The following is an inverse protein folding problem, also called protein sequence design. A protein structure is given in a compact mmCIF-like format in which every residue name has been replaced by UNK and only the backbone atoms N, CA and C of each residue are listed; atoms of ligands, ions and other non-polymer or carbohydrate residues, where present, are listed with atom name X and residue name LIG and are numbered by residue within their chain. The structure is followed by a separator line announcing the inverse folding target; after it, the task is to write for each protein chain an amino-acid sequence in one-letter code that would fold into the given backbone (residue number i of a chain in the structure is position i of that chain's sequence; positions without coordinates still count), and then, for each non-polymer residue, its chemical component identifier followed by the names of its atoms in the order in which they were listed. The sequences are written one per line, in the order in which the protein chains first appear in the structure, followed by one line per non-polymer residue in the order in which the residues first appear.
data_IF_739053166565
#
_entry.id   IF_739053166565
#
_cell.length_a   1.000
_cell.length_b   1.000
_cell.length_c   1.000
_cell.angle_alpha   90.00
_cell.angle_beta   90.00
_cell.angle_gamma   90.00
#
_symmetry.space_group_name_H-M   'P 1'
#
loop_
_entity.id
_entity.type
_entity.pdbx_description
1 polymer ?
#
# COMPACT_ATOMS: atom_id res chain seq x y z
N UNK A 1 3.69 1.19 38.80
CA UNK A 1 2.52 0.59 37.88
C UNK A 1 0.94 1.41 38.54
N UNK A 2 0.39 1.70 37.61
CA UNK A 2 -1.14 2.25 38.15
C UNK A 2 -2.23 2.76 37.47
N UNK A 3 -2.88 1.15 37.73
CA UNK A 3 -4.22 0.65 36.99
C UNK A 3 -4.71 2.16 36.79
N UNK A 4 -5.01 2.17 35.26
CA UNK A 4 -5.77 3.24 34.94
C UNK A 4 -7.36 2.53 34.81
N UNK A 5 -7.61 3.33 35.94
CA UNK A 5 -9.48 2.86 36.16
C UNK A 5 -9.90 3.80 35.12
N UNK A 6 -10.89 2.78 34.37
CA UNK A 6 -11.66 3.86 33.29
C UNK A 6 -12.59 4.97 34.05
N UNK A 7 -12.50 5.92 33.40
CA UNK A 7 -13.24 7.35 33.97
C UNK A 7 -14.80 6.66 34.30
N UNK A 8 -15.15 5.93 32.77
CA UNK A 8 -16.23 5.62 32.80
C UNK A 8 -16.89 4.43 32.22
N UNK A 9 -17.65 3.77 32.55
CA UNK A 9 -17.95 2.14 32.48
C UNK A 9 -19.16 3.10 31.87
N UNK A 10 -19.57 2.17 30.52
CA UNK A 10 -20.60 2.00 29.93
C UNK A 10 -21.46 0.97 30.11
N UNK A 11 -22.78 0.21 30.06
CA UNK A 11 -23.13 -0.99 29.96
C UNK A 11 -24.59 -1.18 29.25
N UNK A 12 -24.88 -1.97 28.37
CA UNK A 12 -25.96 -1.91 27.48
C UNK A 12 -26.93 -3.38 27.82
N UNK A 13 -27.93 -3.18 28.41
CA UNK A 13 -28.34 -4.54 29.02
C UNK A 13 -27.30 -5.55 29.58
N UNK A 14 -26.85 -4.89 30.40
CA UNK A 14 -26.09 -5.64 30.98
C UNK A 14 -24.29 -5.97 31.06
N UNK A 15 -24.45 -6.24 29.70
CA UNK A 15 -23.02 -5.70 28.91
C UNK A 15 -22.06 -4.93 29.06
N UNK A 16 -20.87 -4.72 29.50
CA UNK A 16 -20.12 -4.15 29.58
C UNK A 16 -19.60 -3.45 28.16
N UNK A 17 -19.99 -2.40 28.04
CA UNK A 17 -19.15 -2.27 26.12
C UNK A 17 -17.40 -1.62 26.36
N UNK A 18 -16.95 -2.12 25.25
CA UNK A 18 -15.67 -2.07 25.46
C UNK A 18 -15.55 -0.98 24.58
N UNK A 19 -14.63 0.21 24.87
CA UNK A 19 -14.07 1.67 24.14
C UNK A 19 -13.47 1.33 23.37
N UNK A 20 -13.89 1.81 21.69
CA UNK A 20 -13.16 2.01 20.34
C UNK A 20 -12.50 2.82 20.77
N UNK A 21 -10.99 2.28 20.29
CA UNK A 21 -10.11 3.57 19.76
C UNK A 21 -9.83 3.57 18.21
N UNK A 22 -10.07 5.11 17.84
CA UNK A 22 -10.06 4.63 16.26
C UNK A 22 -8.89 5.14 15.46
N UNK A 23 -7.98 5.04 16.54
CA UNK A 23 -6.30 5.48 16.31
C UNK A 23 -5.44 4.59 16.59
N UNK A 24 -5.84 3.42 17.28
CA UNK A 24 -5.06 1.97 17.80
C UNK A 24 -3.64 2.72 18.42
N UNK A 25 -3.90 3.92 19.52
CA UNK A 25 -2.73 4.11 19.98
C UNK A 25 -2.27 2.71 20.72
N UNK A 26 -3.22 1.82 21.38
CA UNK A 26 -2.41 0.58 21.97
C UNK A 26 -1.74 -0.54 21.28
N UNK A 27 -1.46 -0.29 19.92
CA UNK A 27 -0.59 -1.17 19.34
C UNK A 27 0.49 -0.80 18.74
N UNK A 28 1.31 -1.14 19.12
CA UNK A 28 3.01 -1.21 18.82
C UNK A 28 3.35 -0.72 17.42
N UNK A 29 2.65 -0.76 16.91
CA UNK A 29 3.01 -0.89 15.45
C UNK A 29 2.18 0.73 14.52
N UNK A 30 1.54 1.74 15.53
CA UNK A 30 0.72 2.37 15.30
C UNK A 30 1.43 3.47 15.10
N UNK A 31 1.75 4.76 13.83
CA UNK A 31 2.25 6.35 13.78
C UNK A 31 1.52 7.04 14.05
N UNK A 32 1.71 7.77 15.30
CA UNK A 32 1.42 9.03 15.00
C UNK A 32 2.90 10.40 15.22
N UNK A 33 2.30 11.55 14.52
CA UNK A 33 2.57 12.58 13.93
C UNK A 33 2.51 13.00 15.70
N UNK A 34 3.25 14.53 15.56
CA UNK A 34 3.55 15.60 16.50
C UNK A 34 2.39 16.06 16.32
N UNK A 35 1.19 16.77 17.53
CA UNK A 35 0.16 17.55 17.54
C UNK A 35 0.69 18.68 16.99
N UNK A 36 -0.37 19.42 15.73
CA UNK A 36 0.12 20.44 15.20
C UNK A 36 -0.99 21.35 15.63
N UNK A 37 -0.36 22.50 16.29
CA UNK A 37 -1.65 23.45 17.36
C UNK A 37 -1.84 24.83 16.37
N UNK A 38 -2.77 25.62 16.03
CA UNK A 38 -3.67 26.48 15.46
C UNK A 38 -4.19 27.56 16.22
N UNK A 39 -3.47 28.45 16.83
CA UNK A 39 -4.36 29.49 17.73
C UNK A 39 -5.40 30.58 16.24
N UNK A 40 -6.43 30.44 16.99
CA UNK A 40 -7.36 31.16 16.43
C UNK A 40 -8.02 32.23 17.02
N UNK A 41 -8.61 33.31 16.97
CA UNK A 41 -9.28 34.13 17.98
C UNK A 41 -9.81 33.32 19.11
N UNK A 42 -10.80 32.61 19.04
CA UNK A 42 -11.85 31.96 19.87
C UNK A 42 -10.93 30.96 20.75
N UNK A 43 -10.09 30.72 20.40
CA UNK A 43 -9.34 29.51 21.20
C UNK A 43 -8.47 28.43 20.13
N UNK A 44 -7.98 27.76 20.76
CA UNK A 44 -6.92 26.64 20.21
C UNK A 44 -7.64 25.38 19.32
N UNK A 45 -7.60 25.29 18.47
CA UNK A 45 -7.64 23.54 17.72
C UNK A 45 -6.44 23.45 17.31
N UNK A 46 -6.31 21.61 17.73
CA UNK A 46 -5.02 20.85 17.59
C UNK A 46 -5.31 19.83 16.75
N UNK A 47 -4.63 19.55 15.84
CA UNK A 47 -4.51 18.49 14.99
C UNK A 47 -3.15 17.02 15.04
N UNK A 48 -3.88 16.00 14.83
CA UNK A 48 -2.77 14.69 15.49
C UNK A 48 -3.22 13.85 14.28
N UNK A 49 -2.35 13.52 13.56
CA UNK A 49 -2.18 13.08 12.41
C UNK A 49 -1.95 11.23 12.79
N UNK A 50 -2.87 10.45 12.58
CA UNK A 50 -2.68 8.45 13.15
C UNK A 50 -2.66 7.75 11.78
N UNK A 51 -1.68 6.66 11.66
CA UNK A 51 -1.82 5.51 10.48
C UNK A 51 -1.71 4.78 11.41
N UNK A 52 -3.00 3.81 10.94
CA UNK A 52 -3.16 2.37 12.13
C UNK A 52 -2.22 1.57 11.04
N UNK A 53 -1.94 0.45 12.09
CA UNK A 53 -1.04 -0.68 11.57
C UNK A 53 -1.61 -1.66 9.90
N UNK A 54 -0.91 -1.77 10.05
CA UNK A 54 -1.19 -2.73 8.28
C UNK A 54 -2.07 -3.80 9.01
N UNK A 55 -2.50 -4.80 8.21
CA UNK A 55 -3.18 -5.39 8.39
C UNK A 55 -2.55 -6.84 8.34
N UNK A 56 -1.30 -6.76 7.71
CA UNK A 56 -0.20 -7.98 7.78
C UNK A 56 0.44 -7.62 9.25
N UNK A 57 0.50 -6.87 10.17
CA UNK A 57 1.36 -6.45 10.98
C UNK A 57 0.49 -6.16 12.27
N UNK A 58 -0.47 -6.90 12.33
CA UNK A 58 -1.34 -7.57 13.64
C UNK A 58 -2.43 -8.71 13.09
N UNK A 59 -3.66 -8.85 13.89
CA UNK A 59 -4.24 -10.03 14.13
C UNK A 59 -5.24 -9.66 13.40
N UNK A 60 -6.02 -10.77 12.86
CA UNK A 60 -7.48 -10.49 11.95
C UNK A 60 -8.59 -9.87 12.79
N UNK A 61 -8.67 -9.98 14.51
CA UNK A 61 -9.31 -9.59 14.95
C UNK A 61 -9.43 -8.32 15.57
N UNK A 62 -7.56 -7.87 15.57
CA UNK A 62 -7.79 -6.55 15.74
C UNK A 62 -7.87 -5.80 14.57
N UNK A 63 -7.38 -5.95 13.26
CA UNK A 63 -7.80 -5.11 12.25
C UNK A 63 -9.16 -5.05 12.29
N UNK A 64 -10.33 -6.21 12.38
CA UNK A 64 -11.26 -5.73 12.14
C UNK A 64 -11.90 -4.49 13.17
N UNK A 65 -11.47 -5.02 14.46
CA UNK A 65 -12.02 -4.04 15.56
C UNK A 65 -11.31 -2.30 15.20
N UNK A 66 -10.62 -2.52 15.04
CA UNK A 66 -9.59 -1.00 14.45
C UNK A 66 -10.56 -0.80 13.49
N UNK A 67 -11.03 -1.64 12.29
CA UNK A 67 -12.02 -1.03 11.11
C UNK A 67 -13.14 -0.11 11.64
N UNK A 68 -13.80 -0.63 12.64
CA UNK A 68 -15.07 -0.20 13.37
C UNK A 68 -16.27 -0.99 12.60
N UNK A 69 -17.12 -0.56 12.77
CA UNK A 69 -18.61 -1.13 12.05
C UNK A 69 -18.61 -1.01 10.62
N UNK A 70 -18.12 0.00 10.63
CA UNK A 70 -18.28 0.54 9.05
C UNK A 70 -16.25 0.25 8.25
N UNK A 71 -15.93 -0.53 8.65
CA UNK A 71 -14.60 -1.12 8.00
C UNK A 71 -13.36 0.36 7.63
N UNK A 72 -12.17 0.09 7.51
CA UNK A 72 -11.39 0.54 7.54
C UNK A 72 -11.66 2.18 6.09
N UNK A 73 -11.98 1.40 5.22
CA UNK A 73 -12.33 2.04 3.98
C UNK A 73 -13.62 3.52 4.17
N UNK A 74 -14.43 3.26 5.45
CA UNK A 74 -15.50 4.18 5.88
C UNK A 74 -15.25 5.01 6.86
N UNK A 75 -14.11 4.14 7.37
CA UNK A 75 -13.89 5.08 8.70
C UNK A 75 -12.95 5.68 8.74
N UNK A 76 -12.17 6.12 7.43
CA UNK A 76 -10.89 7.39 7.40
C UNK A 76 -10.81 8.46 7.36
N UNK A 77 -10.06 9.35 8.12
CA UNK A 77 -10.55 11.38 7.89
C UNK A 77 -10.17 11.47 8.93
N UNK A 78 -11.23 12.74 9.23
CA UNK A 78 -11.08 13.44 10.32
C UNK A 78 -11.94 12.93 11.34
N UNK A 79 -11.74 12.89 12.58
CA UNK A 79 -12.46 12.68 13.88
C UNK A 79 -12.10 13.95 14.82
N UNK A 80 -13.36 14.74 14.90
CA UNK A 80 -13.47 16.07 15.54
C UNK A 80 -14.00 15.71 16.67
N UNK A 81 -13.33 16.13 18.07
CA UNK A 81 -13.72 16.08 19.00
C UNK A 81 -14.01 17.71 19.49
N UNK A 82 -15.17 18.10 19.91
CA UNK A 82 -15.17 19.34 21.24
C UNK A 82 -15.56 19.14 22.27
N UNK A 83 -14.52 19.73 23.02
CA UNK A 83 -14.49 19.44 24.50
C UNK A 83 -14.35 17.98 25.30
N UNK A 84 -13.76 17.42 24.01
CA UNK A 84 -13.41 15.85 23.79
C UNK A 84 -14.69 15.22 23.94
N UNK A 85 -16.01 15.27 23.59
CA UNK A 85 -16.89 14.67 22.71
C UNK A 85 -16.59 15.12 21.39
N UNK A 86 -16.98 13.46 20.63
CA UNK A 86 -17.06 12.96 19.47
C UNK A 86 -17.85 13.69 18.82
N UNK A 87 -17.68 14.20 17.60
CA UNK A 87 -18.71 15.09 17.08
C UNK A 87 -19.21 14.52 15.57
N UNK A 88 -17.85 14.16 14.78
CA UNK A 88 -17.28 13.87 13.62
C UNK A 88 -16.70 12.42 13.66
N UNK A 89 -17.23 11.57 13.24
CA UNK A 89 -15.99 10.19 13.02
C UNK A 89 -15.85 10.20 11.53
N UNK A 90 -14.31 9.70 11.55
CA UNK A 90 -14.46 9.16 10.36
C UNK A 90 -14.58 9.88 8.84
N UNK A 91 -14.92 11.13 8.48
CA UNK A 91 -15.04 11.84 7.25
C UNK A 91 -14.05 12.66 7.17
N UNK A 92 -13.54 13.09 5.54
CA UNK A 92 -12.94 14.11 4.85
C UNK A 92 -13.41 15.09 4.64
N UNK A 93 -14.40 15.54 5.31
CA UNK A 93 -15.56 16.86 5.24
C UNK A 93 -15.46 17.08 3.50
N UNK A 94 -15.77 16.71 2.43
CA UNK A 94 -15.55 16.97 1.56
C UNK A 94 -14.40 17.51 0.62
N UNK A 95 -13.07 17.50 1.37
CA UNK A 95 -11.80 17.91 1.38
C UNK A 95 -11.31 16.64 0.46
N UNK A 96 -11.68 15.47 0.49
CA UNK A 96 -10.55 14.13 -0.06
C UNK A 96 -11.44 13.32 -0.26
N UNK A 97 -11.53 12.43 -1.63
CA UNK A 97 -11.88 11.29 -1.70
C UNK A 97 -11.55 10.17 -0.27
N UNK A 98 -12.74 9.27 -0.16
CA UNK A 98 -12.11 8.39 0.54
C UNK A 98 -11.46 6.96 -0.91
N UNK A 99 -10.14 6.56 0.01
CA UNK A 99 -9.41 6.24 -0.65
C UNK A 99 -8.01 4.83 0.04
N UNK A 100 -8.48 3.58 -0.73
CA UNK A 100 -7.54 2.26 -0.19
C UNK A 100 -6.05 3.02 -0.08
N UNK A 101 -5.49 3.98 -0.77
CA UNK A 101 -3.97 4.85 -0.20
C UNK A 101 -4.59 5.46 1.07
N UNK A 102 -5.62 5.42 1.22
CA UNK A 102 -5.81 6.08 3.02
C UNK A 102 -6.57 5.98 4.11
N UNK A 103 -7.34 4.95 3.76
CA UNK A 103 -8.06 4.01 4.78
C UNK A 103 -7.09 3.88 6.04
N UNK A 104 -5.85 3.89 6.03
CA UNK A 104 -5.35 3.97 7.28
C UNK A 104 -5.14 5.05 8.23
N UNK A 105 -5.27 5.99 7.22
CA UNK A 105 -5.07 7.68 7.80
C UNK A 105 -5.83 7.82 8.58
N UNK A 106 -5.94 8.61 9.92
CA UNK A 106 -7.28 9.00 10.94
C UNK A 106 -6.30 10.57 11.30
N UNK A 107 -7.16 11.23 11.24
CA UNK A 107 -6.70 12.67 12.02
C UNK A 107 -7.70 12.98 12.95
N UNK A 108 -7.19 13.18 14.22
CA UNK A 108 -8.01 14.02 15.73
C UNK A 108 -7.93 15.37 15.21
N UNK A 109 -8.86 15.80 15.79
CA UNK A 109 -9.29 17.85 15.65
C UNK A 109 -10.03 17.84 16.65
N UNK A 110 -9.01 18.65 17.99
CA UNK A 110 -9.48 19.01 19.14
C UNK A 110 -9.69 20.40 19.38
N UNK A 111 -11.00 20.46 18.98
CA UNK A 111 -11.78 22.16 19.07
C UNK A 111 -12.60 22.47 20.95
N UNK A 112 -12.17 23.52 20.87
CA UNK A 112 -12.67 24.27 22.68
C UNK A 112 -14.68 24.55 22.52
N UNK A 113 -14.61 24.69 23.32
CA UNK A 113 -16.46 24.95 23.72
C UNK A 113 -16.57 26.67 23.30
N UNK A 114 -15.48 27.01 23.12
CA UNK A 114 -15.62 28.31 22.79
C UNK A 114 -15.58 28.56 21.08
N UNK A 115 -15.35 28.16 20.32
CA UNK A 115 -15.57 27.91 19.04
C UNK A 115 -16.76 27.14 18.41
N UNK A 116 -17.58 27.33 19.04
CA UNK A 116 -19.23 26.74 18.41
C UNK A 116 -19.53 27.80 17.56
N UNK A 117 -19.71 29.25 17.73
CA UNK A 117 -20.62 30.20 16.27
C UNK A 117 -18.83 29.91 15.17
N UNK A 118 -18.06 29.42 15.22
CA UNK A 118 -17.17 29.97 14.06
C UNK A 118 -17.30 28.68 13.34
N UNK A 119 -17.65 27.56 14.09
CA UNK A 119 -17.43 26.38 13.57
C UNK A 119 -18.59 25.86 13.26
N UNK A 120 -20.37 26.36 13.41
CA UNK A 120 -21.55 26.49 12.91
C UNK A 120 -22.03 25.11 13.32
N UNK A 121 -21.25 24.16 14.45
CA UNK A 121 -21.74 22.75 14.21
C UNK A 121 -23.24 22.96 14.71
N UNK A 122 -23.83 21.86 14.18
CA UNK A 122 -24.98 20.70 14.32
C UNK A 122 -24.84 19.99 14.95
N UNK A 123 -24.87 19.75 15.94
CA UNK A 123 -24.79 18.24 16.76
C UNK A 123 -25.62 16.96 16.23
N UNK A 124 -26.90 17.96 15.96
CA UNK A 124 -28.53 17.40 15.49
C UNK A 124 -27.77 16.32 14.06
N UNK A 125 -26.70 16.86 13.18
CA UNK A 125 -26.79 16.65 11.72
C UNK A 125 -25.14 15.96 11.76
N UNK A 126 -24.39 15.88 12.93
CA UNK A 126 -22.66 15.47 12.52
C UNK A 126 -22.45 16.23 11.71
N UNK A 127 -23.02 17.40 11.44
CA UNK A 127 -22.53 18.43 10.25
C UNK A 127 -21.33 19.55 10.81
N UNK A 128 -20.06 19.97 10.10
CA UNK A 128 -19.28 21.39 10.76
C UNK A 128 -19.32 22.30 9.30
N UNK A 129 -19.49 23.68 9.19
CA UNK A 129 -18.82 24.46 9.04
C UNK A 129 -17.52 24.97 9.58
N UNK A 130 -16.01 24.31 8.42
CA UNK A 130 -15.16 24.58 9.19
C UNK A 130 -14.75 26.07 9.00
N UNK A 131 -14.39 26.62 9.80
CA UNK A 131 -13.65 28.05 9.14
C UNK A 131 -12.54 27.78 8.25
N UNK A 132 -12.54 29.19 7.36
CA UNK A 132 -11.65 28.97 6.12
C UNK A 132 -10.20 28.80 6.44
N UNK A 133 -9.63 29.13 7.19
CA UNK A 133 -8.07 28.84 7.89
C UNK A 133 -7.99 27.56 8.23
N UNK A 134 -9.00 27.38 9.02
CA UNK A 134 -9.19 25.67 9.34
C UNK A 134 -9.04 24.91 8.16
N UNK A 135 -9.77 24.89 7.52
CA UNK A 135 -10.49 24.25 6.08
C UNK A 135 -8.98 24.06 5.39
N UNK A 136 -8.56 24.92 5.48
CA UNK A 136 -6.96 25.25 4.60
C UNK A 136 -5.79 24.32 5.26
N UNK A 137 -5.96 24.47 6.71
CA UNK A 137 -5.03 23.92 6.96
C UNK A 137 -5.52 22.22 7.33
N UNK A 138 -6.90 22.12 6.74
CA UNK A 138 -7.16 20.58 7.22
C UNK A 138 -6.59 19.86 5.35
N UNK A 139 -6.75 20.85 4.73
CA UNK A 139 -6.57 20.32 3.31
C UNK A 139 -4.97 19.98 3.03
N UNK A 140 -4.37 21.36 3.45
CA UNK A 140 -2.75 20.36 3.81
C UNK A 140 -2.22 19.49 4.32
N UNK A 141 -2.99 18.92 5.35
CA UNK A 141 -2.80 17.72 6.33
C UNK A 141 -3.44 16.82 5.22
N UNK A 142 -4.21 16.69 4.69
CA UNK A 142 -4.97 15.57 3.58
C UNK A 142 -3.60 15.74 2.47
N UNK A 143 -3.24 16.52 2.02
CA UNK A 143 -2.38 16.35 0.96
C UNK A 143 -1.25 15.87 1.43
N UNK A 144 -0.45 15.61 2.15
CA UNK A 144 0.71 15.83 3.03
C UNK A 144 0.82 14.34 3.43
N UNK A 145 -0.67 13.63 4.22
CA UNK A 145 -0.80 12.25 3.94
C UNK A 145 -0.58 11.25 2.99
N UNK A 146 -1.99 12.29 2.08
CA UNK A 146 -2.00 11.45 0.66
C UNK A 146 -0.45 10.92 -0.25
N UNK A 147 0.24 12.22 -0.25
CA UNK A 147 1.67 11.75 -0.58
C UNK A 147 2.58 10.79 0.16
N UNK A 148 3.06 11.15 1.83
CA UNK A 148 3.01 10.27 2.36
C UNK A 148 2.76 8.61 2.45
N UNK A 149 1.64 8.18 2.40
CA UNK A 149 0.76 6.76 1.60
C UNK A 149 1.29 6.94 0.32
N UNK A 150 1.11 7.58 -0.80
CA UNK A 150 2.02 6.93 -1.73
C UNK A 150 3.09 6.62 -1.93
N UNK A 151 4.23 7.58 -1.37
CA UNK A 151 5.38 6.94 -1.06
C UNK A 151 5.88 5.82 -0.24
N UNK A 152 5.12 6.12 0.53
CA UNK A 152 5.20 4.04 1.10
C UNK A 152 4.44 3.13 0.24
N UNK A 153 3.84 3.30 -0.25
CA UNK A 153 3.08 2.10 -1.34
C UNK A 153 4.33 2.28 -2.65
N UNK A 154 4.76 3.00 -2.91
CA UNK A 154 5.80 3.29 -3.84
C UNK A 154 6.79 2.95 -3.34
N UNK A 155 7.06 2.94 -1.98
CA UNK A 155 8.42 2.60 -1.33
C UNK A 155 8.66 1.30 -1.03
N UNK A 156 6.87 0.32 -1.00
CA UNK A 156 6.82 -0.92 -0.68
C UNK A 156 7.39 -1.59 -2.11
N UNK A 157 6.33 -0.96 -2.81
CA UNK A 157 6.80 -1.70 -4.65
C UNK A 157 8.11 -1.34 -4.61
N UNK A 158 8.92 -0.59 -4.22
CA UNK A 158 10.11 -0.36 -4.18
C UNK A 158 11.09 -1.21 -3.15
N UNK A 159 10.67 -1.17 -1.94
CA UNK A 159 11.91 -2.06 -1.29
C UNK A 159 11.32 -3.57 -1.32
N UNK A 160 10.47 -3.88 -1.65
CA UNK A 160 10.66 -5.33 -2.78
C UNK A 160 11.47 -5.36 -3.98
N UNK A 161 11.63 -4.23 -4.27
CA UNK A 161 13.22 -3.74 -5.29
C UNK A 161 14.36 -2.96 -4.00
N UNK A 162 14.79 -4.58 -3.94
CA UNK A 162 16.11 -4.57 -3.11
C UNK A 162 17.26 -3.75 -4.21
N UNK A 163 18.10 -3.22 -4.06
CA UNK A 163 19.37 -2.75 -4.75
C UNK A 163 19.50 -3.89 -6.19
N UNK A 164 18.85 -5.04 -6.06
CA UNK A 164 18.78 -5.99 -6.73
C UNK A 164 17.61 -6.97 -7.62
N UNK A 165 16.32 -5.85 -7.30
CA UNK A 165 15.60 -6.87 -8.62
C UNK A 165 14.87 -5.93 -9.70
N UNK A 166 15.02 -6.78 -10.60
CA UNK A 166 15.07 -6.46 -12.04
C UNK A 166 13.41 -6.84 -12.40
N UNK A 167 12.65 -5.67 -12.61
CA UNK A 167 11.21 -5.65 -13.15
C UNK A 167 11.06 -6.00 -13.89
N UNK A 168 9.79 -7.30 -14.33
CA UNK A 168 10.05 -7.22 -16.18
C UNK A 168 8.52 -5.94 -16.19
N UNK A 169 8.10 -5.44 -15.89
CA UNK A 169 7.35 -4.17 -16.00
C UNK A 169 8.35 -3.01 -15.17
N UNK A 170 8.50 -2.22 -16.46
CA UNK A 170 8.74 -0.32 -15.98
C UNK A 170 7.71 0.43 -15.71
N UNK A 171 7.58 1.12 -14.93
CA UNK A 171 6.76 1.99 -14.59
C UNK A 171 7.33 3.26 -14.73
N UNK A 172 6.36 4.23 -16.14
CA UNK A 172 6.97 5.75 -16.55
C UNK A 172 5.68 6.43 -15.95
N UNK A 173 6.70 7.65 -15.67
CA UNK A 173 5.57 8.55 -15.62
C UNK A 173 5.91 9.83 -16.76
N UNK A 174 5.14 9.92 -17.96
CA UNK A 174 5.13 11.21 -18.81
C UNK A 174 3.83 11.53 -19.03
N UNK A 175 3.88 13.28 -19.10
CA UNK A 175 3.29 14.26 -19.22
C UNK A 175 1.54 14.22 -18.46
N UNK A 176 2.34 13.69 -16.83
CA UNK A 176 1.18 13.70 -16.10
C UNK A 176 0.81 12.22 -15.98
N UNK A 177 0.52 11.62 -17.10
CA UNK A 177 0.15 9.84 -16.94
C UNK A 177 1.23 9.14 -16.33
N UNK A 178 1.12 7.54 -16.00
CA UNK A 178 1.59 6.82 -15.24
C UNK A 178 1.15 5.45 -16.10
N UNK A 179 2.20 5.03 -17.00
CA UNK A 179 2.25 4.10 -17.84
C UNK A 179 2.82 2.73 -17.61
N UNK A 180 2.39 1.47 -17.47
CA UNK A 180 3.14 0.28 -17.27
C UNK A 180 3.04 -0.08 -18.67
N UNK A 181 4.51 -0.51 -18.88
CA UNK A 181 5.14 -1.18 -19.98
C UNK A 181 6.08 -2.41 -19.42
N UNK A 182 6.24 -3.61 -20.05
CA UNK A 182 7.01 -4.53 -20.22
C UNK A 182 8.51 -3.80 -20.27
N UNK A 183 9.46 -4.19 -19.75
CA UNK A 183 10.73 -3.75 -19.97
C UNK A 183 11.84 -5.03 -21.16
N UNK A 184 11.76 -4.72 -22.09
CA UNK A 184 12.62 -5.29 -23.21
C UNK A 184 13.85 -5.79 -23.20
N UNK A 185 14.13 -4.27 -22.61
CA UNK A 185 16.00 -5.17 -22.07
C UNK A 185 15.88 -6.35 -20.76
N UNK A 186 14.91 -6.81 -19.89
CA UNK A 186 15.00 -7.64 -19.16
C UNK A 186 15.51 -8.73 -19.38
N UNK A 187 16.35 -9.38 -19.15
CA UNK A 187 17.35 -10.70 -19.01
C UNK A 187 16.52 -11.30 -19.54
N UNK A 188 15.35 -11.93 -18.85
CA UNK A 188 14.36 -13.21 -19.94
C UNK A 188 13.93 -12.67 -21.20
N UNK A 189 13.55 -11.42 -21.78
CA UNK A 189 13.36 -11.11 -23.09
C UNK A 189 14.78 -11.17 -23.99
N UNK A 190 15.28 -10.77 -23.11
CA UNK A 190 16.69 -10.45 -24.26
C UNK A 190 17.20 -11.83 -24.42
N UNK A 191 17.48 -12.53 -23.30
CA UNK A 191 17.80 -13.66 -23.78
C UNK A 191 16.77 -14.61 -25.00
N UNK A 192 15.69 -14.46 -24.97
CA UNK A 192 14.58 -15.12 -25.58
C UNK A 192 14.86 -14.49 -27.04
N UNK A 193 14.87 -13.43 -27.20
CA UNK A 193 14.85 -12.54 -28.31
C UNK A 193 16.53 -12.88 -29.09
N UNK A 194 17.29 -12.89 -28.10
CA UNK A 194 18.70 -13.33 -29.04
C UNK A 194 18.93 -14.86 -29.60
N UNK A 195 18.07 -15.64 -29.60
CA UNK A 195 17.84 -16.58 -29.72
C UNK A 195 16.87 -17.13 -31.16
N UNK A 196 15.69 -16.08 -31.43
CA UNK A 196 15.26 -15.69 -32.40
C UNK A 196 15.89 -15.48 -33.93
N UNK A 197 15.26 -15.87 -34.73
CA UNK A 197 15.78 -15.04 -36.28
C UNK A 197 15.50 -13.84 -35.86
N UNK A 198 16.41 -13.28 -37.28
CA UNK A 198 16.38 -12.32 -37.14
C UNK A 198 15.30 -11.16 -37.25
N UNK A 199 14.66 -11.98 -37.90
CA UNK A 199 13.39 -11.37 -38.95
C UNK A 199 11.78 -11.53 -37.41
N UNK A 200 11.84 -12.28 -36.85
CA UNK A 200 10.94 -12.79 -35.76
C UNK A 200 11.26 -11.69 -34.49
N UNK A 201 12.78 -11.50 -34.21
CA UNK A 201 13.06 -10.48 -33.31
C UNK A 201 12.05 -8.95 -33.15
N UNK A 202 12.16 -8.92 -34.34
CA UNK A 202 10.70 -7.77 -34.65
C UNK A 202 9.53 -7.60 -34.06
N UNK A 203 9.04 -8.80 -34.47
CA UNK A 203 7.95 -9.50 -34.03
C UNK A 203 7.64 -9.75 -32.44
N UNK A 204 8.48 -10.00 -31.92
CA UNK A 204 8.59 -10.46 -30.46
C UNK A 204 8.74 -9.37 -29.95
N UNK A 205 8.94 -7.96 -30.10
CA UNK A 205 9.42 -6.75 -29.54
C UNK A 205 8.18 -6.19 -29.80
N UNK A 206 7.39 -6.34 -30.52
CA UNK A 206 6.00 -5.53 -31.29
C UNK A 206 5.07 -6.74 -30.14
N UNK A 207 5.34 -8.18 -29.91
CA UNK A 207 4.26 -8.74 -29.23
C UNK A 207 4.26 -7.75 -28.00
N UNK A 208 5.20 -8.05 -26.92
CA UNK A 208 5.59 -7.36 -26.03
C UNK A 208 5.42 -6.24 -25.84
N UNK A 209 5.52 -4.99 -26.47
CA UNK A 209 4.68 -4.06 -26.93
C UNK A 209 3.17 -4.07 -27.08
N UNK A 210 2.57 -4.73 -27.37
CA UNK A 210 1.07 -4.74 -27.23
C UNK A 210 0.46 -5.41 -25.77
N UNK A 211 1.07 -6.50 -25.30
CA UNK A 211 0.80 -6.65 -23.62
C UNK A 211 1.18 -5.65 -22.85
N UNK A 212 1.97 -4.46 -23.33
CA UNK A 212 2.05 -2.86 -22.57
C UNK A 212 0.47 -2.34 -22.97
N UNK A 213 0.59 -2.81 -23.71
CA UNK A 213 -0.82 -1.82 -24.42
C UNK A 213 -1.75 -1.87 -24.10
N UNK A 214 -2.14 -3.21 -23.64
CA UNK A 214 -3.65 -4.06 -23.28
C UNK A 214 -3.58 -4.25 -21.58
N UNK A 215 -3.04 -3.63 -21.48
CA UNK A 215 -2.71 -3.63 -19.48
C UNK A 215 -4.59 -3.07 -19.00
N UNK A 216 -5.47 -4.02 -18.76
CA UNK A 216 -6.68 -3.70 -18.76
C UNK A 216 -6.96 -2.25 -17.11
N UNK A 217 -6.45 -1.74 -17.13
CA UNK A 217 -6.19 -0.46 -16.57
C UNK A 217 -7.60 -0.06 -15.57
N UNK A 218 -8.83 -0.29 -16.30
CA UNK A 218 -10.40 0.22 -15.88
C UNK A 218 -10.57 -1.14 -14.79
N UNK A 219 -10.17 -2.46 -14.87
CA UNK A 219 -10.74 -3.38 -14.60
C UNK A 219 -10.09 -3.38 -13.58
N UNK A 220 -8.71 -3.08 -13.62
CA UNK A 220 -7.60 -3.54 -12.18
C UNK A 220 -8.39 -2.52 -11.55
N UNK A 221 -8.15 -1.38 -12.06
CA UNK A 221 -8.81 0.23 -11.22
C UNK A 221 -10.16 -0.16 -10.53
N UNK A 222 -11.25 -0.90 -10.68
CA UNK A 222 -12.41 -1.44 -10.25
C UNK A 222 -12.07 -2.64 -9.09
N UNK A 223 -11.23 -3.32 -9.21
CA UNK A 223 -10.49 -4.47 -8.41
C UNK A 223 -10.54 -4.06 -7.44
N UNK A 224 -8.91 -3.38 -7.57
CA UNK A 224 -8.63 -2.72 -6.78
C UNK A 224 -9.23 -1.61 -5.39
N UNK A 225 -10.35 -1.28 -6.54
CA UNK A 225 -11.32 -0.47 -5.09
C UNK A 225 -12.20 -0.60 -4.74
N UNK A 226 -12.80 -2.17 -5.30
CA UNK A 226 -13.82 -3.12 -4.44
C UNK A 226 -12.84 -3.55 -3.26
N UNK A 227 -11.85 -4.62 -3.88
CA UNK A 227 -11.40 -5.90 -2.89
C UNK A 227 -9.96 -5.66 -3.13
N UNK A 228 -8.90 -4.76 -2.88
CA UNK A 228 -7.35 -4.66 -3.24
C UNK A 228 -6.95 -5.79 -2.54
N UNK A 229 -7.51 -6.58 -1.41
CA UNK A 229 -6.51 -7.98 -1.11
C UNK A 229 -6.84 -9.14 -2.17
N UNK A 230 -8.28 -9.49 -2.84
CA UNK A 230 -8.09 -10.48 -3.53
C UNK A 230 -7.42 -10.49 -5.22
N UNK A 231 -7.02 -9.35 -5.23
CA UNK A 231 -6.15 -9.08 -6.69
C UNK A 231 -4.35 -9.42 -6.49
N UNK A 232 -4.56 -10.51 -7.25
CA UNK A 232 -3.27 -11.17 -7.25
C UNK A 232 -2.64 -11.08 -8.33
N UNK A 233 -1.32 -10.77 -8.88
CA UNK A 233 -0.92 -11.85 -9.90
C UNK A 233 -0.84 -13.01 -10.18
N UNK A 234 -1.14 -13.76 -11.19
CA UNK A 234 -0.86 -14.66 -11.75
C UNK A 234 0.28 -15.89 -11.08
N UNK A 235 0.91 -17.30 -10.86
CA UNK A 235 1.65 -17.10 -10.43
C UNK A 235 2.44 -17.77 -11.87
N UNK A 236 3.67 -18.29 -12.04
CA UNK A 236 4.06 -19.06 -13.25
C UNK A 236 3.76 -20.69 -12.41
N UNK A 237 3.43 -21.76 -13.65
CA UNK A 237 3.48 -23.01 -13.53
C UNK A 237 4.85 -23.52 -13.50
N UNK A 238 5.10 -24.92 -12.61
CA UNK A 238 5.97 -25.12 -12.31
C UNK A 238 7.29 -25.82 -13.82
N UNK A 239 6.30 -26.12 -14.63
CA UNK A 239 6.88 -26.53 -16.30
C UNK A 239 7.28 -25.42 -16.97
N UNK A 240 6.82 -24.05 -16.61
CA UNK A 240 6.98 -22.86 -17.08
C UNK A 240 8.53 -22.13 -16.36
N UNK A 241 8.38 -22.58 -15.14
CA UNK A 241 9.69 -22.39 -14.67
C UNK A 241 11.20 -23.31 -15.03
N UNK A 242 10.62 -24.60 -15.32
CA UNK A 242 11.62 -25.35 -15.57
C UNK A 242 12.34 -25.31 -17.02
N UNK A 243 11.33 -24.72 -17.60
CA UNK A 243 11.72 -24.29 -19.73
C UNK A 243 12.63 -23.40 -19.38
N UNK A 244 12.20 -22.12 -18.76
CA UNK A 244 12.97 -21.36 -19.12
C UNK A 244 14.13 -20.94 -17.80
N UNK A 245 14.60 -22.12 -16.74
CA UNK A 245 15.50 -22.44 -16.36
C UNK A 245 16.83 -23.15 -17.53
N UNK A 246 16.01 -24.16 -17.55
CA UNK A 246 16.68 -25.04 -18.80
C UNK A 246 17.25 -24.07 -19.82
N UNK A 247 16.57 -22.93 -20.57
CA UNK A 247 17.24 -22.32 -21.36
C UNK A 247 18.20 -21.45 -21.15
N UNK A 248 17.84 -20.68 -19.76
CA UNK A 248 18.60 -19.61 -19.26
C UNK A 248 20.00 -20.27 -18.53
N UNK A 249 20.04 -21.20 -17.87
CA UNK A 249 21.03 -21.63 -16.87
C UNK A 249 22.65 -22.12 -18.11
N UNK A 250 22.37 -22.96 -19.12
CA UNK A 250 23.18 -23.55 -19.52
C UNK A 250 24.19 -22.20 -20.32
N UNK A 251 23.39 -21.53 -20.56
CA UNK A 251 24.03 -20.24 -21.49
C UNK A 251 24.89 -19.17 -20.26
N UNK A 252 24.57 -19.06 -19.18
CA UNK A 252 25.23 -18.23 -18.59
C UNK A 252 26.74 -19.39 -17.73
N UNK A 253 26.27 -20.38 -17.87
CA UNK A 253 27.34 -21.19 -17.33
C UNK A 253 28.64 -21.68 -18.68
N UNK A 254 27.89 -21.56 -19.88
CA UNK A 254 28.85 -21.32 -21.09
C UNK A 254 29.55 -20.04 -20.84
N UNK A 255 28.83 -19.18 -20.61
CA UNK A 255 29.83 -17.66 -20.46
C UNK A 255 30.82 -17.56 -19.21
N UNK A 256 30.40 -18.42 -18.69
CA UNK A 256 31.67 -18.47 -17.37
C UNK A 256 31.33 -17.73 -16.29
N UNK A 257 29.66 -17.67 -15.75
CA UNK A 257 29.44 -16.97 -15.20
C UNK A 257 29.43 -18.17 -13.73
N UNK A 258 29.68 -17.99 -13.06
CA UNK A 258 30.03 -19.16 -11.29
C UNK A 258 28.58 -19.24 -10.54
N UNK A 259 28.28 -20.75 -11.04
CA UNK A 259 27.02 -21.36 -10.12
C UNK A 259 25.88 -20.16 -8.70
N UNK A 260 26.88 -20.09 -7.97
CA UNK A 260 26.70 -18.96 -6.91
C UNK A 260 25.95 -17.72 -7.59
N UNK A 261 26.58 -17.29 -8.51
CA UNK A 261 26.21 -16.01 -9.06
C UNK A 261 24.91 -16.35 -9.96
N UNK A 262 24.63 -17.48 -10.68
CA UNK A 262 23.60 -17.54 -11.41
C UNK A 262 22.33 -18.15 -10.54
N UNK A 263 22.48 -18.04 -9.44
CA UNK A 263 21.64 -18.68 -8.21
C UNK A 263 21.25 -17.04 -7.82
N UNK A 264 21.83 -15.89 -7.36
CA UNK A 264 21.97 -15.10 -6.93
C UNK A 264 21.00 -13.94 -7.97
N UNK A 265 21.46 -14.52 -9.11
CA UNK A 265 21.11 -13.33 -10.57
C UNK A 265 19.38 -13.81 -10.70
N UNK A 266 19.34 -15.35 -10.53
CA UNK A 266 17.96 -15.80 -11.16
C UNK A 266 16.88 -15.36 -9.44
N UNK A 267 17.45 -15.36 -8.38
CA UNK A 267 17.06 -15.08 -7.25
C UNK A 267 16.36 -13.74 -7.40
N UNK A 268 16.88 -12.52 -8.36
CA UNK A 268 16.49 -11.33 -8.68
C UNK A 268 15.16 -11.03 -9.86
N UNK A 269 15.01 -12.40 -10.56
CA UNK A 269 14.07 -12.11 -11.85
C UNK A 269 13.13 -13.22 -11.35
N UNK A 270 11.64 -12.40 -11.92
CA UNK A 270 10.92 -12.94 -11.75
C UNK A 270 10.40 -13.83 -12.92
N UNK A 271 10.26 -14.90 -13.59
CA UNK A 271 9.11 -15.77 -12.42
C UNK A 271 9.58 -16.54 -10.97
N UNK A 272 11.18 -16.34 -11.39
CA UNK A 272 11.98 -17.54 -10.35
C UNK A 272 11.80 -16.79 -8.39
N UNK A 273 11.83 -14.97 -8.88
CA UNK A 273 11.47 -14.54 -7.24
C UNK A 273 10.62 -14.94 -6.64
N UNK A 274 9.19 -14.90 -7.46
CA UNK A 274 7.78 -15.07 -7.29
C UNK A 274 7.39 -15.96 -6.27
N UNK A 275 8.01 -17.30 -6.81
CA UNK A 275 8.19 -18.73 -7.07
C UNK A 275 9.36 -19.53 -6.37
N UNK A 276 10.02 -18.60 -5.66
CA UNK A 276 11.73 -19.23 -5.37
C UNK A 276 11.90 -20.56 -4.85
N UNK A 277 11.24 -21.20 -3.63
CA UNK A 277 11.28 -21.62 -2.89
C UNK A 277 10.67 -23.17 -3.94
N UNK A 278 9.96 -23.10 -4.87
CA UNK A 278 10.15 -24.11 -6.25
C UNK A 278 11.12 -23.72 -7.31
N UNK A 279 10.90 -22.73 -7.75
CA UNK A 279 12.23 -22.59 -8.53
C UNK A 279 14.15 -22.81 -8.16
N UNK A 280 13.62 -22.86 -7.25
CA UNK A 280 15.44 -22.89 -6.43
C UNK A 280 15.46 -24.94 -6.40
N UNK A 281 14.75 -25.29 -6.05
CA UNK A 281 15.73 -27.29 -6.43
C UNK A 281 15.06 -27.29 -7.91
N UNK A 282 14.71 -26.84 -8.61
CA UNK A 282 15.00 -26.86 -9.97
C UNK A 282 16.55 -26.36 -10.80
N UNK A 283 16.38 -24.82 -10.30
CA UNK A 283 17.85 -24.39 -10.29
C UNK A 283 19.30 -25.65 -10.28
N UNK A 284 18.80 -25.93 -8.86
CA UNK A 284 19.80 -26.61 -8.50
C UNK A 284 20.24 -27.67 -8.68
N UNK A 285 19.14 -28.58 -9.33
CA UNK A 285 19.23 -29.86 -10.63
C UNK A 285 19.73 -29.41 -11.88
N UNK A 286 19.46 -28.26 -12.38
CA UNK A 286 19.71 -28.49 -13.48
C UNK A 286 21.72 -27.63 -13.39
N UNK A 287 21.77 -26.57 -12.41
CA UNK A 287 23.26 -26.22 -12.16
C UNK A 287 24.12 -27.48 -11.92
N UNK A 288 23.74 -28.58 -11.00
CA UNK A 288 24.90 -29.80 -10.82
C UNK A 288 24.84 -30.52 -11.99
N UNK A 289 23.73 -30.74 -12.78
CA UNK A 289 24.07 -31.79 -13.99
C UNK A 289 25.32 -31.06 -14.90
N UNK A 290 25.20 -29.92 -14.93
CA UNK A 290 25.80 -28.84 -15.80
C UNK A 290 27.25 -29.21 -15.79
N UNK A 291 27.85 -29.05 -14.02
CA UNK A 291 28.83 -29.15 -13.71
C UNK A 291 29.72 -30.92 -13.31
N UNK A 292 28.83 -31.96 -13.35
CA UNK A 292 29.29 -32.64 -13.39
C UNK A 292 29.34 -33.65 -14.62
N UNK A 293 28.85 -33.02 -16.18
CA UNK A 293 29.30 -33.08 -17.39
C UNK A 293 30.85 -32.24 -17.77
#
# INVERSE_FOLDING_TARGET
MTEDRPLLVISLNGRKLQPLDPFGTSHSSHQSERPDRMMLTHGEVVFQSFTLPHHKSISHSEWEDLGGPDGHLRSQGFYVYRGRRLIIAGSWLGLARQTELTKLCRIRVDIPNTMDADWKIDVKKASAQLPPAVRERMRLLVERLSLASRRTYQRRGQRLVNEEYLPIWQRIQKDGAIIYRPDTAHPVFADFSARLPIDLQSDFANLIGLLGASVPVASLHADFAGNAEEVRADEAEDPAIEQLAQAMIPRLVELGTDPKRIEDMLHQIDPFRSGWDRAKPIIDKIIRSLINE
#
